data_IF_548893314712
#
_entry.id   IF_548893314712
#
_cell.length_a   1.000
_cell.length_b   1.000
_cell.length_c   1.000
_cell.angle_alpha   90.00
_cell.angle_beta   90.00
_cell.angle_gamma   90.00
#
_symmetry.space_group_name_H-M   'P 1'
#
loop_
_entity.id
_entity.type
_entity.pdbx_description
1 polymer ?
#
# COMPACT_ATOMS: atom_id res chain seq x y z
N UNK A 1 6.90 15.90 5.05
CA UNK A 1 7.53 15.25 3.48
C UNK A 1 7.28 16.21 2.40
N UNK A 2 6.81 17.93 2.42
CA UNK A 2 6.54 18.44 1.15
C UNK A 2 7.53 18.55 0.60
N UNK A 3 8.55 18.96 1.02
CA UNK A 3 10.19 19.57 0.69
C UNK A 3 10.72 18.26 0.00
N UNK A 4 10.33 17.03 0.81
CA UNK A 4 11.53 15.78 0.32
C UNK A 4 10.75 15.34 -0.70
N UNK A 5 9.16 15.78 -0.75
CA UNK A 5 8.38 15.11 -2.15
C UNK A 5 8.93 15.49 -2.89
N UNK A 6 9.23 16.48 -3.67
CA UNK A 6 10.11 17.72 -4.80
C UNK A 6 11.19 16.90 -5.31
N UNK A 7 11.86 16.43 -4.15
CA UNK A 7 13.29 15.74 -4.90
C UNK A 7 13.18 14.34 -4.95
N UNK A 8 11.96 13.62 -4.34
CA UNK A 8 11.99 12.52 -4.18
C UNK A 8 10.98 11.68 -5.78
N UNK A 9 10.62 12.85 -5.99
CA UNK A 9 9.46 12.52 -7.44
C UNK A 9 10.45 12.15 -8.54
N UNK A 10 9.69 11.18 -8.92
CA UNK A 10 10.47 10.70 -10.49
C UNK A 10 10.88 11.30 -11.49
N UNK A 11 12.19 11.27 -11.80
CA UNK A 11 13.08 10.76 -11.74
C UNK A 11 13.98 11.10 -10.17
N UNK A 12 14.04 10.54 -9.20
CA UNK A 12 14.00 10.77 -7.64
C UNK A 12 15.70 11.03 -7.55
N UNK A 13 16.25 12.42 -6.94
CA UNK A 13 17.66 12.71 -6.89
C UNK A 13 18.02 12.51 -5.43
N UNK A 14 17.13 12.63 -4.25
CA UNK A 14 17.14 12.19 -2.81
C UNK A 14 16.31 10.91 -2.41
N UNK A 15 17.46 10.07 -1.88
CA UNK A 15 16.53 8.89 -1.46
C UNK A 15 16.31 8.76 -0.04
N UNK A 16 14.88 8.39 1.18
CA UNK A 16 15.21 8.45 2.33
C UNK A 16 16.28 7.81 3.25
N UNK A 17 15.88 6.70 3.13
CA UNK A 17 17.16 5.91 3.62
C UNK A 17 16.60 5.29 4.66
N UNK A 18 17.20 4.85 4.97
CA UNK A 18 17.04 4.08 6.65
C UNK A 18 16.98 4.78 8.08
N UNK A 19 17.62 6.18 7.45
CA UNK A 19 17.93 7.17 8.20
C UNK A 19 15.96 7.71 8.52
N UNK A 20 15.87 8.19 7.74
CA UNK A 20 14.83 8.91 7.07
C UNK A 20 13.57 7.68 7.20
N UNK A 21 13.30 6.75 6.86
CA UNK A 21 12.24 5.84 6.74
C UNK A 21 11.83 4.75 8.59
N UNK A 22 13.20 4.17 9.15
CA UNK A 22 12.88 4.07 10.28
C UNK A 22 12.06 4.98 11.38
N UNK A 23 12.56 6.49 11.71
CA UNK A 23 11.86 7.31 13.06
C UNK A 23 10.40 7.62 12.15
N UNK A 24 10.33 7.56 10.77
CA UNK A 24 8.71 8.22 10.08
C UNK A 24 7.84 7.04 10.36
N UNK A 25 8.59 5.38 10.18
CA UNK A 25 7.24 4.37 10.52
C UNK A 25 7.46 4.72 11.88
N UNK A 26 8.28 4.40 13.09
CA UNK A 26 7.77 4.63 14.36
C UNK A 26 7.10 5.83 14.63
N UNK A 27 6.94 7.08 14.66
CA UNK A 27 6.09 8.17 13.98
C UNK A 27 4.58 7.84 13.83
N UNK A 28 4.57 7.26 12.70
CA UNK A 28 3.04 6.68 12.16
C UNK A 28 3.04 5.68 13.05
N UNK A 29 3.59 4.86 13.84
CA UNK A 29 3.20 3.80 14.03
C UNK A 29 2.74 4.04 15.74
N UNK A 30 3.57 4.97 16.67
CA UNK A 30 2.86 5.55 17.61
C UNK A 30 1.32 6.49 17.15
N UNK A 31 1.23 7.00 16.35
CA UNK A 31 -0.03 7.71 16.13
C UNK A 31 -1.08 6.75 16.00
N UNK A 32 -0.90 5.81 15.37
CA UNK A 32 -1.61 4.85 15.15
C UNK A 32 -2.06 4.49 16.16
N UNK A 33 -0.98 4.17 17.28
CA UNK A 33 -1.33 3.32 19.08
C UNK A 33 -2.39 3.94 19.27
N UNK A 34 -1.77 5.77 19.17
CA UNK A 34 -2.69 6.47 20.45
C UNK A 34 -4.24 6.63 19.75
N UNK A 35 -4.48 6.81 18.47
CA UNK A 35 -5.37 6.64 17.87
C UNK A 35 -6.76 5.33 18.53
N UNK A 36 -6.12 3.85 17.93
CA UNK A 36 -6.45 3.06 18.58
C UNK A 36 -6.70 2.68 19.99
N UNK A 37 -6.00 3.28 21.35
CA UNK A 37 -6.76 3.59 22.55
C UNK A 37 -6.89 4.81 22.85
N UNK A 38 -6.95 5.33 21.94
CA UNK A 38 -8.29 6.42 21.95
C UNK A 38 -10.05 6.16 21.88
N UNK A 39 -9.80 4.69 21.37
CA UNK A 39 -11.05 4.41 21.13
C UNK A 39 -11.28 4.27 19.86
N UNK A 40 -10.91 4.66 18.74
CA UNK A 40 -10.75 4.90 17.24
C UNK A 40 -9.89 3.73 16.54
N UNK A 41 -9.76 2.28 16.93
CA UNK A 41 -9.41 1.63 16.51
C UNK A 41 -9.36 0.83 14.71
N UNK A 42 -10.25 1.01 14.54
CA UNK A 42 -10.82 0.79 13.04
C UNK A 42 -10.11 2.09 12.43
N UNK A 43 -10.21 3.57 12.46
CA UNK A 43 -9.66 4.05 12.00
C UNK A 43 -7.85 3.97 11.94
N UNK A 44 -7.05 3.21 13.39
CA UNK A 44 -5.90 2.92 13.25
C UNK A 44 -5.54 1.64 12.22
N UNK A 45 -6.90 0.69 11.91
CA UNK A 45 -6.19 -0.29 10.93
C UNK A 45 -6.79 0.09 9.70
N UNK A 46 -7.23 0.57 9.36
CA UNK A 46 -7.72 0.89 8.08
C UNK A 46 -6.46 1.99 7.16
N UNK A 47 -6.06 3.03 7.91
CA UNK A 47 -4.93 3.43 7.53
C UNK A 47 -3.80 2.84 7.13
N UNK A 48 -3.14 2.22 7.61
CA UNK A 48 -1.99 1.34 6.99
C UNK A 48 -2.40 -0.09 6.08
N UNK A 49 -3.78 -0.09 6.04
CA UNK A 49 -4.39 -1.35 5.66
C UNK A 49 -3.74 -1.65 3.87
N UNK A 50 -3.41 -0.94 3.26
CA UNK A 50 -2.61 -1.30 1.79
C UNK A 50 -1.56 -1.63 2.33
N UNK A 51 -0.59 -0.78 3.34
CA UNK A 51 0.98 -1.26 3.55
C UNK A 51 0.71 -2.59 4.30
N UNK A 52 0.26 -3.02 5.54
CA UNK A 52 0.03 -4.22 5.73
C UNK A 52 -0.24 -5.11 4.76
N UNK A 53 -1.44 -5.40 4.14
CA UNK A 53 -1.44 -5.94 3.11
C UNK A 53 -0.90 -6.13 1.73
N UNK A 54 0.16 -5.27 1.61
CA UNK A 54 1.32 -5.26 0.61
C UNK A 54 2.53 -6.01 1.21
N UNK A 55 2.61 -6.24 2.46
CA UNK A 55 3.78 -6.49 3.17
C UNK A 55 3.73 -8.06 3.42
N UNK A 56 2.52 -8.48 4.17
CA UNK A 56 1.56 -9.36 3.98
C UNK A 56 2.09 -10.58 2.66
N UNK A 57 1.91 -10.26 1.64
CA UNK A 57 1.40 -10.37 0.56
C UNK A 57 2.71 -10.49 0.16
N UNK A 58 3.69 -9.79 -0.03
CA UNK A 58 5.38 -10.00 -0.70
C UNK A 58 5.60 -11.15 0.48
N UNK A 59 5.51 -11.22 1.92
CA UNK A 59 6.06 -12.10 2.83
C UNK A 59 5.77 -13.93 2.69
N UNK A 60 4.62 -13.62 2.24
CA UNK A 60 3.10 -14.80 1.85
C UNK A 60 4.12 -15.58 0.40
N UNK A 61 3.92 -15.19 -0.48
CA UNK A 61 4.60 -15.30 -1.51
C UNK A 61 5.70 -15.79 -1.27
N UNK A 62 6.57 -15.31 -0.69
CA UNK A 62 7.99 -15.51 -0.75
C UNK A 62 8.14 -16.92 0.00
N UNK A 63 7.54 -17.25 1.30
CA UNK A 63 7.29 -18.49 2.09
C UNK A 63 7.17 -19.46 0.66
N UNK A 64 5.53 -19.61 -0.03
CA UNK A 64 5.32 -20.38 -0.97
C UNK A 64 6.14 -20.26 -2.23
N UNK A 65 7.27 -19.67 -2.07
CA UNK A 65 8.38 -19.57 -3.19
C UNK A 65 9.15 -20.44 -2.92
N UNK A 66 9.49 -21.25 -1.52
CA UNK A 66 10.71 -21.71 -0.68
C UNK A 66 12.24 -20.37 -1.09
N UNK A 67 12.20 -19.56 -1.25
CA UNK A 67 12.85 -18.58 -1.94
C UNK A 67 13.26 -18.15 0.13
N UNK A 68 14.67 -17.81 0.17
CA UNK A 68 15.25 -17.56 1.34
C UNK A 68 14.78 -15.91 1.58
N UNK A 69 14.06 -16.01 2.51
CA UNK A 69 13.44 -14.71 3.48
C UNK A 69 14.40 -13.48 3.60
N UNK A 70 16.07 -14.22 3.77
CA UNK A 70 17.18 -13.28 4.12
C UNK A 70 17.48 -12.63 2.88
N UNK A 71 17.61 -12.97 1.38
CA UNK A 71 18.27 -12.27 0.47
C UNK A 71 17.24 -11.07 0.38
N UNK A 72 18.01 -9.94 0.24
CA UNK A 72 18.21 -8.42 -0.06
C UNK A 72 17.31 -8.63 -1.26
N UNK A 73 16.04 -8.30 -1.55
CA UNK A 73 15.34 -8.00 -2.56
C UNK A 73 14.84 -7.18 -3.30
N UNK A 74 14.98 -6.44 -4.12
CA UNK A 74 14.53 -5.14 -4.86
C UNK A 74 13.37 -4.97 -5.71
N UNK A 75 12.39 -6.62 -5.16
CA UNK A 75 11.32 -6.52 -6.08
C UNK A 75 10.00 -6.20 -4.66
N UNK A 76 9.62 -4.91 -5.18
CA UNK A 76 8.47 -4.56 -4.57
C UNK A 76 7.24 -4.42 -5.26
N UNK A 77 6.30 -5.06 -4.89
CA UNK A 77 4.96 -5.53 -5.37
C UNK A 77 4.53 -4.85 -6.51
N UNK A 78 4.81 -3.66 -6.68
CA UNK A 78 4.86 -2.70 -8.21
C UNK A 78 5.41 -2.85 -8.88
N UNK A 79 6.79 -3.30 -8.54
CA UNK A 79 7.32 -3.82 -10.23
C UNK A 79 6.99 -4.88 -10.52
N UNK A 80 5.98 -5.94 -10.13
CA UNK A 80 5.42 -6.69 -10.59
C UNK A 80 4.23 -6.49 -11.53
N UNK A 81 3.37 -5.30 -10.79
CA UNK A 81 2.53 -4.65 -11.88
C UNK A 81 3.30 -4.19 -12.69
N UNK A 82 4.28 -3.78 -12.50
CA UNK A 82 4.56 -3.23 -14.08
C UNK A 82 5.75 -4.28 -14.80
N UNK A 83 5.98 -5.23 -14.20
CA UNK A 83 6.23 -6.77 -15.34
C UNK A 83 4.77 -7.07 -16.19
N UNK A 84 4.17 -6.96 -15.21
CA UNK A 84 2.72 -7.02 -16.19
C UNK A 84 1.98 -6.11 -16.91
N UNK A 85 2.72 -5.48 -17.56
CA UNK A 85 2.92 -4.61 -18.79
C UNK A 85 2.11 -2.91 -18.54
N UNK A 86 1.80 -3.06 -16.73
CA UNK A 86 1.25 -1.37 -16.57
C UNK A 86 2.54 -0.52 -16.24
N UNK A 87 2.63 0.34 -16.35
CA UNK A 87 3.55 1.81 -16.26
C UNK A 87 3.77 1.94 -15.34
N UNK A 88 4.67 2.20 -14.78
CA UNK A 88 5.23 2.96 -13.11
C UNK A 88 4.34 3.92 -12.66
N UNK A 89 3.81 4.88 -13.52
CA UNK A 89 2.96 6.06 -13.36
C UNK A 89 1.37 5.68 -13.06
N UNK A 90 1.24 4.45 -13.65
CA UNK A 90 -0.32 4.22 -13.51
C UNK A 90 0.04 3.15 -11.93
N UNK A 91 0.50 2.54 -11.59
CA UNK A 91 0.46 2.39 -10.21
C UNK A 91 0.56 3.14 -9.28
N UNK A 92 1.82 3.98 -9.15
CA UNK A 92 1.69 5.16 -8.39
C UNK A 92 0.35 5.34 -8.04
N UNK A 93 0.27 6.05 -8.92
CA UNK A 93 -1.76 6.93 -9.39
C UNK A 93 -2.72 5.90 -8.82
N UNK A 94 -3.03 4.59 -8.99
CA UNK A 94 -3.66 3.93 -8.08
C UNK A 94 -3.53 3.81 -6.57
N UNK A 95 -2.47 3.66 -6.64
CA UNK A 95 -1.82 3.41 -4.91
C UNK A 95 -2.30 4.41 -4.11
N UNK A 96 -2.06 5.56 -4.40
CA UNK A 96 -2.03 7.63 -4.20
C UNK A 96 -3.97 7.46 -4.06
N UNK A 97 -4.53 7.11 -5.12
CA UNK A 97 -6.41 7.03 -4.96
C UNK A 97 -6.87 6.20 -3.93
N UNK A 98 -6.30 4.87 -3.79
CA UNK A 98 -6.48 4.14 -2.69
C UNK A 98 -6.34 4.51 -1.10
N UNK A 99 -5.02 5.39 -1.82
CA UNK A 99 -4.91 5.70 0.11
C UNK A 99 -5.58 7.18 0.32
N UNK A 100 -6.04 7.65 -0.75
CA UNK A 100 -6.74 9.01 -0.57
C UNK A 100 -8.34 8.47 0.12
N UNK A 101 -8.85 7.01 -0.50
CA UNK A 101 -10.03 6.66 -0.33
C UNK A 101 -10.02 6.06 1.01
N UNK A 102 -8.43 5.32 1.75
CA UNK A 102 -8.64 4.53 2.81
C UNK A 102 -8.56 5.91 4.05
N UNK A 103 -8.11 6.81 3.96
CA UNK A 103 -7.76 8.23 4.21
C UNK A 103 -9.32 8.97 4.62
N UNK A 104 -10.21 8.70 3.69
CA UNK A 104 -12.05 9.09 3.84
C UNK A 104 -12.76 8.38 4.42
N UNK A 105 -12.26 7.04 4.31
CA UNK A 105 -13.03 5.83 5.19
C UNK A 105 -12.99 5.90 6.81
N UNK A 106 -11.70 6.24 6.84
CA UNK A 106 -10.67 6.00 7.78
C UNK A 106 -11.58 7.41 9.32
N UNK A 107 -11.61 8.23 8.27
CA UNK A 107 -12.44 9.64 8.79
C UNK A 107 -13.49 9.12 9.05
N UNK A 108 -14.20 8.86 8.35
CA UNK A 108 -16.19 8.45 8.80
C UNK A 108 -16.13 7.27 9.88
N UNK A 109 -15.06 6.62 9.36
CA UNK A 109 -14.78 5.09 10.88
C UNK A 109 -14.54 6.11 12.20
N UNK A 110 -14.48 7.15 12.00
CA UNK A 110 -13.89 7.96 13.33
C UNK A 110 -15.35 9.04 14.25
N UNK A 111 -16.25 8.94 13.86
CA UNK A 111 -17.73 9.69 13.86
C UNK A 111 -17.61 9.11 14.98
N UNK A 112 -18.30 9.79 16.22
CA UNK A 112 -18.38 9.77 17.58
C UNK A 112 -20.49 8.85 17.03
N UNK A 113 -20.39 7.81 17.71
CA UNK A 113 -21.49 7.17 17.98
C UNK A 113 -22.49 6.33 16.92
N UNK A 114 -21.48 5.83 15.58
CA UNK A 114 -21.90 5.54 14.90
C UNK A 114 -22.12 4.11 15.23
N UNK A 115 -23.30 3.47 14.40
CA UNK A 115 -24.06 1.83 14.52
C UNK A 115 -22.83 0.97 14.51
N UNK A 116 -22.38 -0.11 15.04
CA UNK A 116 -21.23 -1.13 14.91
C UNK A 116 -21.10 -1.72 13.63
N UNK A 117 -22.68 -2.03 13.18
CA UNK A 117 -22.83 -2.17 11.63
C UNK A 117 -22.06 -2.11 10.56
N UNK A 118 -22.15 -0.52 10.73
CA UNK A 118 -22.13 0.69 9.90
C UNK A 118 -20.60 1.07 9.95
N UNK A 119 -19.76 0.74 11.15
CA UNK A 119 -18.05 0.79 10.97
C UNK A 119 -17.37 -0.59 10.72
N UNK A 120 -18.38 -1.75 10.90
CA UNK A 120 -17.77 -3.04 10.12
C UNK A 120 -18.04 -2.95 8.35
N UNK A 121 -19.22 -2.66 8.17
CA UNK A 121 -19.40 -1.81 6.68
C UNK A 121 -18.23 -1.06 6.34
N UNK A 122 -17.69 -0.30 6.56
CA UNK A 122 -16.87 0.30 6.39
C UNK A 122 -15.68 -0.01 6.14
N UNK A 123 -15.00 -1.07 7.64
CA UNK A 123 -13.71 -1.87 7.45
C UNK A 123 -13.87 -2.68 5.79
N UNK A 124 -15.11 -3.65 5.58
CA UNK A 124 -15.39 -4.56 4.72
C UNK A 124 -15.28 -3.51 3.43
N UNK A 125 -15.86 -2.27 3.23
CA UNK A 125 -15.81 -1.80 2.04
C UNK A 125 -13.95 -1.27 2.06
N UNK A 126 -12.99 -0.81 2.66
CA UNK A 126 -11.71 -0.39 2.53
C UNK A 126 -11.05 -1.87 2.59
N UNK A 127 -10.95 -2.94 3.13
CA UNK A 127 -10.81 -4.37 2.81
C UNK A 127 -10.91 -4.24 0.79
N UNK A 128 -12.22 -4.49 0.67
CA UNK A 128 -12.40 -4.31 -0.70
C UNK A 128 -11.79 -3.50 -2.09
N UNK A 129 -11.66 -2.81 -1.30
CA UNK A 129 -11.00 -1.05 -1.91
C UNK A 129 -9.30 -1.99 -2.41
N UNK A 130 -8.81 -2.28 -1.15
CA UNK A 130 -7.12 -2.53 -1.64
C UNK A 130 -7.30 -3.81 -1.78
N UNK A 131 -7.96 -5.00 -2.14
CA UNK A 131 -8.41 -5.98 -2.79
C UNK A 131 -8.42 -5.91 -3.89
N UNK A 132 -9.50 -5.02 -4.30
CA UNK A 132 -9.48 -4.83 -5.96
C UNK A 132 -8.33 -4.31 -6.13
N UNK A 133 -7.72 -3.33 -6.13
CA UNK A 133 -6.54 -2.44 -6.27
C UNK A 133 -5.74 -3.41 -6.82
N UNK A 134 -5.07 -4.41 -5.52
CA UNK A 134 -4.27 -5.68 -5.34
C UNK A 134 -3.96 -6.46 -7.14
N UNK A 135 -5.77 -7.38 -7.15
CA UNK A 135 -6.31 -7.82 -8.10
C UNK A 135 -5.91 -7.18 -9.26
N UNK A 136 -6.55 -5.83 -9.58
CA UNK A 136 -6.31 -5.13 -10.67
C UNK A 136 -4.72 -4.99 -10.98
N UNK A 137 -3.74 -4.92 -9.82
CA UNK A 137 -2.40 -5.25 -10.49
C UNK A 137 -2.02 -6.42 -10.58
N UNK A 138 -2.24 -7.37 -10.23
CA UNK A 138 -2.55 -8.44 -10.87
C UNK A 138 -2.63 -9.12 -12.41
N UNK A 139 -3.79 -8.31 -12.57
CA UNK A 139 -4.09 -9.04 -13.45
C UNK A 139 -3.86 -7.37 -14.78
N UNK A 140 -2.68 -8.17 -15.34
CA UNK A 140 -1.84 -7.01 -16.23
C UNK A 140 -1.90 -8.40 -17.37
N UNK A 141 -2.19 -7.25 -18.42
CA UNK A 141 -2.21 -8.47 -19.81
C UNK A 141 -0.38 -8.68 -20.22
N UNK A 142 -0.89 -10.35 -20.60
CA UNK A 142 0.69 -10.51 -21.41
C UNK A 142 0.71 -9.45 -22.47
N UNK A 143 2.09 -8.74 -22.26
CA UNK A 143 2.21 -8.29 -23.75
C UNK A 143 2.23 -8.94 -24.52
N UNK A 144 1.80 -9.56 -25.49
CA UNK A 144 1.57 -10.32 -26.34
C UNK A 144 3.42 -10.00 -26.53
N UNK A 145 4.19 -10.79 -27.07
CA UNK A 145 5.54 -10.57 -27.77
C UNK A 145 5.15 -11.01 -29.01
N UNK A 146 5.71 -9.63 -29.38
CA UNK A 146 5.82 -9.19 -30.92
C UNK A 146 6.75 -9.73 -31.12
N UNK A 147 7.49 -11.28 -31.21
CA UNK A 147 8.47 -11.78 -32.02
C UNK A 147 8.12 -12.07 -33.54
N UNK A 148 8.59 -11.04 -33.98
CA UNK A 148 9.72 -11.39 -35.53
C UNK A 148 10.00 -9.94 -35.79
N UNK A 149 10.89 -9.62 -35.67
CA UNK A 149 12.20 -9.52 -36.12
C UNK A 149 12.08 -9.23 -37.95
N UNK A 150 12.59 -8.31 -38.69
CA UNK A 150 13.01 -8.50 -40.36
C UNK A 150 12.11 -8.75 -41.37
#
# INVERSE_FOLDING_TARGET
MIGFLIWNWSPAKIFLGDVGSIPLGFLIGWHLFNLAASGFWMAALILPLYYITDSSLTLLRRLLSGKSIWEAHKEHFYQFAVKNGRTHSSVVRGVMLTNVLLIILAFFSAYPKLPAFISWLILLTACLIVALLILWMLYGKEKKSTKSVL
#
